data_IF_064835593746
#
_entry.id   IF_064835593746
#
_cell.length_a   1.000
_cell.length_b   1.000
_cell.length_c   1.000
_cell.angle_alpha   90.00
_cell.angle_beta   90.00
_cell.angle_gamma   90.00
#
_symmetry.space_group_name_H-M   'P 1'
#
loop_
_entity.id
_entity.type
_entity.pdbx_description
1 polymer ?
#
# COMPACT_ATOMS: atom_id res chain seq x y z
N UNK A 1 12.19 15.56 -9.16
CA UNK A 1 12.81 15.03 -7.71
C UNK A 1 12.51 16.22 -6.77
N UNK A 2 11.68 15.80 -5.53
CA UNK A 2 11.68 16.43 -4.66
C UNK A 2 12.40 15.87 -3.22
N UNK A 3 12.96 16.22 -2.67
CA UNK A 3 14.02 15.11 -1.37
C UNK A 3 13.34 16.05 -0.05
N UNK A 4 12.52 15.71 0.94
CA UNK A 4 12.44 15.80 2.00
C UNK A 4 13.01 14.84 3.22
N UNK A 5 13.71 15.85 4.20
CA UNK A 5 14.28 15.25 5.76
C UNK A 5 12.94 15.28 6.55
N UNK A 6 13.52 14.06 7.37
CA UNK A 6 12.56 14.22 8.59
C UNK A 6 13.29 13.45 9.74
N UNK A 7 13.01 13.65 10.85
CA UNK A 7 13.69 13.44 11.98
C UNK A 7 12.82 13.25 13.14
N UNK A 8 13.17 11.42 13.66
CA UNK A 8 11.84 11.21 14.98
C UNK A 8 13.70 10.29 15.96
N UNK A 9 13.39 10.45 17.31
CA UNK A 9 13.41 9.85 17.48
C UNK A 9 15.45 9.27 17.59
N UNK A 10 15.93 10.32 17.17
CA UNK A 10 17.75 9.96 16.80
C UNK A 10 17.46 9.73 15.43
N UNK A 11 16.64 8.67 14.81
CA UNK A 11 16.60 8.63 13.29
C UNK A 11 16.20 9.65 12.08
N UNK A 12 17.54 9.68 11.28
CA UNK A 12 17.10 10.60 10.37
C UNK A 12 16.83 9.96 9.52
N UNK A 13 15.89 10.39 8.29
CA UNK A 13 15.24 9.60 7.19
C UNK A 13 14.67 10.71 6.52
N UNK A 14 14.94 10.21 5.06
CA UNK A 14 15.60 11.18 3.56
C UNK A 14 14.41 10.09 2.88
N UNK A 15 12.84 11.17 2.60
CA UNK A 15 12.13 10.50 1.76
C UNK A 15 12.22 11.81 0.38
N UNK A 16 12.86 10.75 -1.12
CA UNK A 16 12.77 11.03 -1.98
C UNK A 16 11.44 11.14 -2.88
N UNK A 17 10.78 11.72 -3.56
CA UNK A 17 9.60 11.87 -3.63
C UNK A 17 9.73 12.12 -5.11
N UNK A 18 8.99 11.34 -6.18
CA UNK A 18 8.45 12.03 -7.38
C UNK A 18 7.39 12.42 -7.62
N UNK A 19 6.80 13.55 -8.48
CA UNK A 19 5.48 14.19 -8.47
C UNK A 19 5.70 14.60 -10.27
N UNK A 20 4.60 14.58 -10.66
CA UNK A 20 4.04 14.81 -12.22
C UNK A 20 3.05 16.03 -12.01
N UNK A 21 3.38 16.95 -13.11
CA UNK A 21 2.96 18.41 -13.17
C UNK A 21 1.60 18.33 -13.63
N UNK A 22 0.83 17.27 -13.67
CA UNK A 22 -0.94 17.48 -13.69
C UNK A 22 -1.66 17.48 -12.58
N UNK A 23 -0.74 17.43 -11.34
CA UNK A 23 -1.44 17.53 -10.21
C UNK A 23 -0.80 17.03 -9.27
N UNK A 24 -0.01 17.91 -8.13
CA UNK A 24 0.52 17.10 -7.14
C UNK A 24 0.34 15.72 -6.56
N UNK A 25 0.48 14.43 -6.87
CA UNK A 25 0.01 13.21 -6.65
C UNK A 25 1.63 12.47 -6.80
N UNK A 26 1.62 11.87 -5.21
CA UNK A 26 3.17 11.22 -5.42
C UNK A 26 2.98 10.19 -5.55
N UNK A 27 3.81 9.89 -6.94
CA UNK A 27 3.91 8.28 -7.55
C UNK A 27 4.51 7.07 -7.11
N UNK A 28 5.70 7.72 -6.41
CA UNK A 28 6.43 6.72 -5.26
C UNK A 28 7.44 7.71 -4.72
N UNK A 29 7.81 6.79 -3.30
CA UNK A 29 8.72 7.69 -2.56
C UNK A 29 9.69 6.18 -2.04
N UNK A 30 11.29 6.92 -1.77
CA UNK A 30 12.16 5.81 -1.41
C UNK A 30 12.65 6.85 0.09
N UNK A 31 12.55 5.59 1.43
CA UNK A 31 12.84 5.91 2.64
C UNK A 31 14.44 5.37 3.30
N UNK A 32 15.11 6.78 3.05
CA UNK A 32 16.53 6.02 3.50
C UNK A 32 16.60 6.49 4.93
N UNK A 33 17.17 5.24 5.69
CA UNK A 33 17.33 5.61 7.28
C UNK A 33 19.03 5.76 7.66
N UNK A 34 19.42 6.76 8.23
CA UNK A 34 20.96 6.64 8.95
C UNK A 34 21.93 5.51 9.42
N UNK A 35 20.82 4.67 10.15
CA UNK A 35 20.98 3.62 10.44
C UNK A 35 20.76 2.25 9.86
N UNK A 36 21.19 1.04 9.70
CA UNK A 36 20.74 -0.21 9.31
C UNK A 36 19.09 -0.59 9.61
N UNK A 37 18.71 -0.77 8.40
CA UNK A 37 17.44 -0.75 8.40
C UNK A 37 16.80 -1.20 7.06
N UNK A 38 15.54 -1.52 6.74
CA UNK A 38 14.92 -1.98 5.10
C UNK A 38 14.71 -0.72 5.37
N UNK A 39 15.43 -0.55 3.70
CA UNK A 39 14.89 0.95 3.26
C UNK A 39 13.82 0.31 2.41
N UNK A 40 12.70 0.69 2.50
CA UNK A 40 11.42 0.97 1.75
C UNK A 40 11.34 1.89 0.50
N UNK A 41 11.48 1.17 -1.07
CA UNK A 41 10.59 1.53 -1.93
C UNK A 41 9.23 1.70 -1.84
N UNK A 42 8.57 2.49 -1.90
CA UNK A 42 6.94 2.48 -2.35
C UNK A 42 6.59 3.05 -3.40
N UNK A 43 5.60 2.47 -4.03
CA UNK A 43 4.94 2.93 -5.38
C UNK A 43 3.65 3.64 -5.10
N UNK A 44 3.17 4.53 -5.17
CA UNK A 44 2.10 5.03 -4.82
C UNK A 44 0.69 5.15 -5.54
N UNK A 45 1.37 4.75 -6.82
CA UNK A 45 0.24 5.21 -8.52
C UNK A 45 -0.94 3.92 -7.94
N UNK A 46 -2.22 4.72 -7.63
CA UNK A 46 -3.52 4.18 -7.78
C UNK A 46 -3.31 2.41 -8.15
N UNK A 47 -3.78 2.91 -9.72
CA UNK A 47 -3.66 1.67 -10.93
C UNK A 47 -2.80 0.63 -10.62
N UNK A 48 -1.09 0.87 -9.76
CA UNK A 48 -0.59 -0.30 -9.28
C UNK A 48 -1.24 -1.16 -8.18
N UNK A 49 -2.06 -0.78 -7.64
CA UNK A 49 -2.83 -1.47 -6.27
C UNK A 49 -3.64 -1.93 -7.13
N UNK A 50 -4.54 -1.53 -7.99
CA UNK A 50 -6.03 -2.04 -8.74
C UNK A 50 -5.84 -3.51 -9.05
N UNK A 51 -6.42 -4.40 -7.78
CA UNK A 51 -6.89 -5.87 -8.22
C UNK A 51 -7.81 -5.84 -9.19
N UNK A 52 -7.25 -6.83 -10.91
CA UNK A 52 -8.57 -7.46 -11.50
C UNK A 52 -9.46 -8.10 -11.02
N UNK A 53 -10.43 -7.73 -11.66
CA UNK A 53 -11.83 -8.38 -11.78
C UNK A 53 -11.59 -10.16 -10.93
N UNK A 54 -10.73 -10.89 -11.64
CA UNK A 54 -10.40 -12.16 -11.59
C UNK A 54 -9.41 -11.81 -10.08
N UNK A 55 -8.59 -11.30 -9.86
CA UNK A 55 -7.83 -11.28 -8.32
C UNK A 55 -8.87 -11.26 -7.20
N UNK A 56 -9.99 -9.75 -7.44
CA UNK A 56 -10.63 -9.63 -6.02
C UNK A 56 -11.48 -10.75 -6.23
N UNK A 57 -12.19 -11.81 -7.31
CA UNK A 57 -12.89 -13.03 -6.62
C UNK A 57 -11.99 -13.75 -6.38
N UNK A 58 -10.66 -14.40 -6.57
CA UNK A 58 -9.89 -15.51 -6.06
C UNK A 58 -9.44 -14.53 -4.66
N UNK A 59 -9.41 -13.45 -4.23
CA UNK A 59 -8.86 -12.56 -2.81
C UNK A 59 -10.18 -12.69 -1.95
N UNK A 60 -11.25 -12.66 -2.06
CA UNK A 60 -12.55 -12.34 -1.44
C UNK A 60 -12.49 -12.74 -0.31
N UNK A 61 -12.45 -14.44 -0.16
CA UNK A 61 -12.36 -15.32 1.03
C UNK A 61 -11.26 -14.55 2.03
N UNK A 62 -10.14 -14.41 1.39
CA UNK A 62 -9.09 -13.90 2.49
C UNK A 62 -9.49 -12.36 2.72
N UNK A 63 -9.64 -11.93 2.10
CA UNK A 63 -10.12 -10.06 2.48
C UNK A 63 -11.33 -10.29 3.33
N UNK A 64 -12.23 -11.28 3.54
CA UNK A 64 -13.57 -11.35 4.17
C UNK A 64 -13.22 -11.99 5.87
N UNK A 65 -12.73 -12.88 5.46
CA UNK A 65 -12.61 -13.85 6.28
C UNK A 65 -11.52 -14.07 7.83
N UNK A 66 -10.01 -13.16 6.69
CA UNK A 66 -8.75 -12.85 7.53
C UNK A 66 -9.20 -11.97 8.67
N UNK A 67 -9.06 -11.92 9.82
CA UNK A 67 -8.96 -10.86 10.57
C UNK A 67 -7.55 -10.17 10.63
N UNK A 68 -6.79 -10.20 10.63
CA UNK A 68 -5.13 -9.78 10.54
C UNK A 68 -5.49 -8.87 9.19
N UNK A 69 -4.94 -7.71 9.61
CA UNK A 69 -4.84 -7.00 8.17
C UNK A 69 -3.37 -6.96 7.20
N UNK A 70 -2.41 -7.39 8.06
CA UNK A 70 -1.21 -7.79 7.59
C UNK A 70 -1.31 -8.68 6.91
N UNK A 71 -1.69 -10.59 7.49
CA UNK A 71 -2.32 -11.36 6.48
C UNK A 71 -2.87 -10.97 5.20
N UNK A 72 -3.86 -10.42 5.36
CA UNK A 72 -4.51 -9.92 3.85
C UNK A 72 -3.32 -9.15 3.15
N UNK A 73 -2.62 -8.40 3.58
CA UNK A 73 -1.13 -7.33 2.89
C UNK A 73 -0.34 -8.50 2.10
N UNK A 74 -0.24 -9.24 2.92
CA UNK A 74 0.73 -10.56 2.64
C UNK A 74 0.48 -11.04 1.44
N UNK A 75 -0.45 -12.11 1.40
CA UNK A 75 -1.57 -12.87 0.74
C UNK A 75 -1.88 -11.90 -0.61
N UNK A 76 -2.05 -10.83 -1.29
CA UNK A 76 -2.30 -10.20 -1.70
C UNK A 76 -1.50 -10.16 -2.37
N UNK A 77 -0.04 -9.50 -1.75
CA UNK A 77 1.24 -9.13 -2.66
C UNK A 77 1.73 -10.65 -2.78
N UNK A 78 1.78 -11.90 -1.97
CA UNK A 78 2.03 -13.09 -2.59
C UNK A 78 1.71 -13.28 -3.87
N UNK A 79 -0.17 -13.16 -4.32
CA UNK A 79 -0.90 -13.71 -4.95
C UNK A 79 -0.82 -12.87 -5.96
N UNK A 80 -0.40 -11.47 -6.43
CA UNK A 80 -0.89 -10.41 -7.06
C UNK A 80 0.66 -9.76 -7.53
N UNK A 81 1.78 -9.51 -6.68
CA UNK A 81 2.87 -8.84 -6.40
C UNK A 81 2.65 -7.16 -6.41
N UNK A 82 1.29 -7.49 -5.71
CA UNK A 82 0.76 -6.09 -5.71
C UNK A 82 1.04 -5.18 -4.34
N UNK A 83 1.36 -4.05 -3.93
CA UNK A 83 1.14 -3.52 -2.42
C UNK A 83 0.26 -2.53 -2.24
N UNK A 84 -0.53 -3.21 -1.10
CA UNK A 84 -1.40 -2.23 -0.55
C UNK A 84 -1.67 -2.26 0.55
N UNK A 85 -2.12 -1.21 0.98
CA UNK A 85 -2.14 -0.62 2.60
C UNK A 85 -3.22 -1.15 3.80
N UNK A 86 -2.54 -1.53 4.84
CA UNK A 86 -3.91 -1.48 5.92
C UNK A 86 -5.22 -0.83 5.79
N UNK A 87 -5.09 0.36 5.49
CA UNK A 87 -6.56 1.72 4.58
C UNK A 87 -7.13 0.68 3.35
N UNK A 88 -6.16 0.44 2.11
CA UNK A 88 -7.04 -0.57 1.25
C UNK A 88 -7.73 -1.74 1.65
N UNK A 89 -7.01 -2.44 2.08
CA UNK A 89 -7.82 -3.40 3.21
C UNK A 89 -8.92 -3.11 3.65
N UNK A 90 -9.12 -2.12 4.55
CA UNK A 90 -10.23 -1.65 5.50
C UNK A 90 -11.48 -1.37 4.25
N UNK A 91 -10.90 -0.71 3.37
CA UNK A 91 -12.31 -0.40 1.92
C UNK A 91 -12.69 -1.77 1.93
N UNK A 92 -11.36 -2.11 0.98
CA UNK A 92 -12.05 -3.78 0.75
C UNK A 92 -12.82 -4.49 1.66
N UNK A 93 -12.89 -4.71 2.54
CA UNK A 93 -13.47 -5.61 3.41
C UNK A 93 -15.23 -4.59 3.25
N UNK A 94 -14.93 -3.36 3.69
CA UNK A 94 -15.95 -2.51 3.86
C UNK A 94 -16.79 -2.96 2.59
N UNK A 95 -16.34 -2.24 1.27
CA UNK A 95 -17.17 -2.83 -0.33
C UNK A 95 -17.72 -4.30 -0.26
N UNK A 96 -17.05 -5.56 0.42
CA UNK A 96 -17.81 -6.70 0.26
C UNK A 96 -18.34 -7.00 1.43
N UNK A 97 -18.55 -6.39 2.34
CA UNK A 97 -19.42 -6.36 3.54
C UNK A 97 -20.85 -5.62 3.42
N UNK A 98 -20.61 -4.65 2.28
CA UNK A 98 -21.85 -3.88 1.86
C UNK A 98 -22.40 -4.52 0.80
N UNK A 99 -21.72 -5.66 0.01
CA UNK A 99 -22.82 -6.49 -0.89
C UNK A 99 -23.16 -7.64 -0.55
N UNK A 100 -23.71 -7.82 1.07
CA UNK A 100 -24.05 -8.60 1.88
C UNK A 100 -25.47 -8.20 2.00
N UNK A 101 -25.72 -7.57 1.93
CA UNK A 101 -27.62 -7.28 2.03
C UNK A 101 -28.48 -8.18 1.22
N UNK A 102 -28.51 -8.40 1.47
CA UNK A 102 -30.26 -9.24 0.98
C UNK A 102 -30.99 -9.22 2.02
#
# INVERSE_FOLDING_TARGET
MSSHRFKFRNCQSKVRVRLEEQGYAIKSFNMLHNHPCSSSWMVCDPWTKRLSSEEKENLKPVILHCESADEVIESIKERTGKQVTAADVKGMKATLSIGKCI
#
